data_IF_026739760255
#
_entry.id   IF_026739760255
#
_cell.length_a   1.000
_cell.length_b   1.000
_cell.length_c   1.000
_cell.angle_alpha   90.00
_cell.angle_beta   90.00
_cell.angle_gamma   90.00
#
_symmetry.space_group_name_H-M   'P 1'
#
loop_
_entity.id
_entity.type
_entity.pdbx_description
1 polymer ?
#
# COMPACT_ATOMS: atom_id res chain seq x y z
N UNK A 1 -60.62 -26.66 20.18
CA UNK A 1 -59.83 -26.19 21.03
C UNK A 1 -58.80 -27.04 20.62
N UNK A 2 -57.60 -25.86 19.62
CA UNK A 2 -56.23 -25.76 18.80
C UNK A 2 -55.59 -24.52 18.04
N UNK A 3 -55.94 -23.71 18.52
CA UNK A 3 -56.16 -22.30 18.05
C UNK A 3 -55.05 -21.22 18.52
N UNK A 4 -53.84 -22.19 18.81
CA UNK A 4 -53.12 -21.58 19.76
C UNK A 4 -51.29 -21.58 18.74
N UNK A 5 -50.95 -22.29 18.41
CA UNK A 5 -49.62 -23.19 18.04
C UNK A 5 -49.36 -22.64 16.46
N UNK A 6 -50.32 -22.10 15.86
CA UNK A 6 -50.49 -21.10 14.73
C UNK A 6 -50.26 -19.59 14.39
N UNK A 7 -50.42 -19.21 15.43
CA UNK A 7 -50.45 -17.24 15.98
C UNK A 7 -48.88 -17.50 15.97
N UNK A 8 -47.89 -18.31 16.57
CA UNK A 8 -46.58 -18.27 16.68
C UNK A 8 -45.70 -18.20 15.61
N UNK A 9 -46.50 -19.10 13.89
CA UNK A 9 -45.79 -18.44 12.64
C UNK A 9 -45.94 -17.79 12.15
N UNK A 10 -46.87 -16.78 12.49
CA UNK A 10 -47.44 -15.72 12.03
C UNK A 10 -46.22 -14.01 11.90
N UNK A 11 -45.21 -14.45 12.55
CA UNK A 11 -44.29 -13.34 13.00
C UNK A 11 -43.04 -13.25 11.90
N UNK A 12 -43.00 -14.75 11.46
CA UNK A 12 -41.58 -15.04 10.61
C UNK A 12 -41.61 -14.94 9.49
N UNK A 13 -42.88 -14.27 8.77
CA UNK A 13 -42.91 -14.20 6.91
C UNK A 13 -43.61 -12.78 6.64
N UNK A 14 -43.28 -11.58 7.52
CA UNK A 14 -43.37 -10.31 6.63
C UNK A 14 -42.41 -9.81 6.32
N UNK A 15 -40.92 -10.01 6.47
CA UNK A 15 -39.66 -9.89 5.91
C UNK A 15 -39.60 -9.89 4.22
N UNK A 16 -40.57 -10.78 3.48
CA UNK A 16 -40.87 -10.79 2.42
C UNK A 16 -41.80 -10.28 1.45
N UNK A 17 -42.27 -9.11 1.12
CA UNK A 17 -43.07 -8.53 0.86
C UNK A 17 -42.92 -6.85 0.73
N UNK A 18 -42.30 -6.22 -0.08
CA UNK A 18 -42.47 -4.78 -0.40
C UNK A 18 -42.04 -4.07 -1.48
N UNK A 19 -42.50 -3.67 -2.37
CA UNK A 19 -42.49 -2.55 -3.64
C UNK A 19 -42.17 -3.32 -4.53
N UNK A 20 -42.67 -4.04 -4.88
CA UNK A 20 -42.80 -4.20 -7.17
C UNK A 20 -43.87 -3.05 -7.08
N UNK A 21 -43.47 -2.28 -8.09
CA UNK A 21 -44.67 -1.81 -8.54
C UNK A 21 -44.78 -0.29 -8.03
N UNK A 22 -44.66 1.03 -8.07
CA UNK A 22 -45.18 2.07 -8.60
C UNK A 22 -44.30 2.85 -9.92
N UNK A 23 -44.60 2.80 -11.10
CA UNK A 23 -44.11 3.53 -12.10
C UNK A 23 -43.90 5.00 -12.08
N UNK A 24 -43.01 5.97 -11.43
CA UNK A 24 -43.22 7.59 -12.35
C UNK A 24 -41.80 8.03 -12.27
N UNK A 25 -41.66 7.76 -13.76
CA UNK A 25 -40.68 8.87 -14.16
C UNK A 25 -39.24 9.05 -13.56
N UNK A 26 -38.16 8.66 -13.72
CA UNK A 26 -36.49 9.65 -14.68
C UNK A 26 -36.70 8.41 -15.57
N UNK A 27 -36.71 8.76 -17.32
CA UNK A 27 -36.04 8.94 -18.22
C UNK A 27 -35.17 9.84 -18.06
N UNK A 28 -33.20 9.70 -18.54
CA UNK A 28 -32.61 10.15 -18.90
C UNK A 28 -31.16 9.16 -19.35
N UNK A 29 -31.37 9.17 -20.84
CA UNK A 29 -29.71 9.41 -20.93
C UNK A 29 -28.55 10.10 -20.43
N UNK A 30 -28.02 9.69 -19.27
CA UNK A 30 -26.73 10.75 -19.02
C UNK A 30 -25.84 9.75 -20.08
N UNK A 31 -25.84 10.51 -21.83
CA UNK A 31 -25.11 10.71 -22.40
C UNK A 31 -23.84 11.02 -21.63
N UNK A 32 -22.83 10.56 -21.58
CA UNK A 32 -21.59 10.92 -20.46
C UNK A 32 -20.95 12.07 -21.60
N UNK A 33 -21.24 12.85 -21.23
CA UNK A 33 -20.94 14.37 -21.74
C UNK A 33 -19.59 14.78 -22.08
N UNK A 34 -18.40 14.51 -22.75
CA UNK A 34 -17.35 14.31 -22.66
C UNK A 34 -16.72 16.10 -23.16
N UNK A 35 -16.97 17.03 -21.89
CA UNK A 35 -17.00 18.65 -22.47
C UNK A 35 -17.03 19.04 -21.24
N UNK A 36 -16.47 18.64 -20.23
CA UNK A 36 -16.12 19.68 -19.53
C UNK A 36 -14.88 18.98 -18.73
N UNK A 37 -13.74 18.35 -19.67
CA UNK A 37 -12.40 18.43 -19.54
C UNK A 37 -11.26 20.37 -18.95
N UNK A 38 -12.24 20.97 -18.00
CA UNK A 38 -11.72 21.61 -17.02
C UNK A 38 -11.33 20.76 -16.26
N UNK A 39 -10.15 20.11 -16.18
CA UNK A 39 -9.24 19.74 -14.71
C UNK A 39 -9.05 21.09 -14.74
N UNK A 40 -9.93 21.95 -13.39
CA UNK A 40 -8.46 22.18 -12.46
C UNK A 40 -7.68 21.40 -12.25
N UNK A 41 -6.29 22.01 -12.71
CA UNK A 41 -5.06 20.86 -12.39
C UNK A 41 -5.14 21.50 -11.11
N UNK A 42 -5.58 20.48 -10.30
CA UNK A 42 -5.58 20.54 -9.01
C UNK A 42 -4.02 19.20 -8.37
N UNK A 43 -3.28 20.09 -9.28
CA UNK A 43 -2.04 19.83 -7.93
C UNK A 43 -1.90 18.38 -7.26
N UNK A 44 -1.69 17.52 -8.35
CA UNK A 44 -1.59 16.19 -8.07
C UNK A 44 -0.55 15.99 -7.00
N UNK A 45 -1.23 15.51 -5.47
CA UNK A 45 0.08 14.90 -4.92
C UNK A 45 0.29 13.60 -4.57
N UNK A 46 1.71 12.82 -4.79
CA UNK A 46 1.48 11.47 -5.08
C UNK A 46 2.71 11.35 -4.44
N UNK A 47 2.87 9.84 -3.28
CA UNK A 47 3.47 8.96 -2.87
C UNK A 47 5.07 8.95 -3.63
N UNK A 48 6.08 8.46 -2.81
CA UNK A 48 7.54 8.13 -4.25
C UNK A 48 7.00 6.57 -3.89
N UNK A 49 7.59 6.00 -5.31
CA UNK A 49 7.43 4.78 -5.69
C UNK A 49 8.36 4.17 -6.07
N UNK A 50 8.72 2.89 -6.03
CA UNK A 50 9.60 2.12 -6.51
C UNK A 50 9.61 1.66 -7.86
N UNK A 51 10.30 1.88 -9.04
CA UNK A 51 10.31 1.64 -10.25
C UNK A 51 9.95 0.14 -10.83
N UNK A 52 8.90 0.24 -11.05
CA UNK A 52 8.08 -1.21 -11.17
C UNK A 52 6.99 -1.20 -10.25
N UNK A 53 6.96 -0.42 -9.17
CA UNK A 53 5.46 -0.58 -8.02
C UNK A 53 6.44 -1.67 -6.51
N UNK A 54 5.09 -1.78 -5.96
CA UNK A 54 5.50 -2.74 -4.85
C UNK A 54 5.89 -4.30 -4.90
N UNK A 55 5.31 -4.71 -6.15
CA UNK A 55 6.00 -5.93 -6.67
C UNK A 55 7.60 -6.21 -6.16
N UNK A 56 7.68 -5.57 -8.23
CA UNK A 56 9.25 -4.98 -8.28
C UNK A 56 10.44 -4.45 -7.26
N UNK A 57 9.58 -3.83 -5.54
CA UNK A 57 10.71 -3.65 -4.73
C UNK A 57 10.86 -5.03 -3.95
N UNK A 58 9.62 -5.80 -3.75
CA UNK A 58 9.59 -6.76 -3.37
C UNK A 58 10.71 -8.22 -3.85
N UNK A 59 10.91 -8.07 -5.24
CA UNK A 59 11.28 -9.00 -6.12
C UNK A 59 12.94 -8.74 -5.64
N UNK A 60 13.39 -7.57 -5.29
CA UNK A 60 14.78 -6.60 -5.59
C UNK A 60 15.15 -7.38 -4.52
N UNK A 61 14.60 -6.99 -3.46
CA UNK A 61 14.88 -7.30 -1.99
C UNK A 61 15.18 -8.52 -1.98
N UNK A 62 14.09 -9.72 -2.47
CA UNK A 62 14.21 -10.76 -2.08
C UNK A 62 15.98 -11.61 -2.77
N UNK A 63 15.57 -10.97 -4.29
CA UNK A 63 16.92 -11.01 -5.01
C UNK A 63 18.36 -10.65 -4.38
N UNK A 64 18.51 -9.54 -3.80
CA UNK A 64 19.70 -8.68 -3.28
C UNK A 64 20.28 -8.73 -1.89
N UNK A 65 18.59 -9.46 -0.78
CA UNK A 65 19.17 -9.30 0.26
C UNK A 65 20.54 -10.69 0.25
N UNK A 66 21.59 -10.36 0.99
CA UNK A 66 22.23 -11.56 1.25
C UNK A 66 22.47 -11.72 2.53
N UNK A 67 22.15 -12.94 2.79
CA UNK A 67 22.05 -13.31 4.02
C UNK A 67 23.70 -13.68 4.92
N UNK A 68 24.43 -13.03 5.39
CA UNK A 68 25.62 -13.29 6.07
C UNK A 68 25.99 -14.19 6.74
N UNK A 69 26.79 -15.09 5.83
CA UNK A 69 27.31 -16.50 6.13
C UNK A 69 27.99 -16.74 7.93
N UNK A 70 28.42 -15.69 7.99
CA UNK A 70 29.39 -15.66 8.75
C UNK A 70 29.36 -15.50 10.59
N UNK A 71 27.55 -15.29 11.09
CA UNK A 71 27.22 -15.39 12.42
C UNK A 71 27.12 -16.72 12.92
N UNK A 72 27.88 -17.00 13.90
CA UNK A 72 27.50 -17.64 14.51
C UNK A 72 26.20 -17.86 15.36
N UNK A 73 25.34 -16.83 15.32
CA UNK A 73 23.78 -16.27 15.22
C UNK A 73 23.14 -16.22 14.38
N UNK A 74 23.38 -17.43 13.35
CA UNK A 74 22.78 -17.10 11.58
C UNK A 74 21.29 -17.29 11.87
N UNK A 75 20.90 -17.92 12.91
CA UNK A 75 19.22 -17.90 13.60
C UNK A 75 19.27 -16.58 13.68
N UNK A 76 19.90 -15.37 13.38
CA UNK A 76 19.04 -14.24 13.61
C UNK A 76 17.92 -13.59 12.63
N UNK A 77 16.98 -13.97 13.09
CA UNK A 77 15.81 -13.28 11.88
C UNK A 77 15.22 -11.96 12.73
N UNK A 78 14.22 -11.48 12.15
CA UNK A 78 13.80 -10.01 12.57
C UNK A 78 13.56 -8.83 11.15
N UNK A 79 13.08 -8.33 11.91
CA UNK A 79 12.69 -6.67 11.16
C UNK A 79 13.47 -5.49 11.33
N UNK A 80 14.18 -5.25 10.64
CA UNK A 80 15.08 -4.08 10.06
C UNK A 80 14.16 -2.94 9.74
N UNK A 81 14.50 -2.22 10.18
CA UNK A 81 13.65 -0.75 9.65
C UNK A 81 15.01 0.59 9.35
N UNK A 82 14.70 0.66 8.25
CA UNK A 82 15.73 1.85 7.33
C UNK A 82 14.95 2.72 7.41
N UNK A 83 15.31 3.93 7.26
CA UNK A 83 15.05 5.29 7.19
C UNK A 83 16.02 5.82 5.87
N UNK A 84 15.26 6.61 4.60
CA UNK A 84 16.25 7.39 4.05
C UNK A 84 15.46 8.38 3.26
N UNK A 85 16.12 9.04 2.99
CA UNK A 85 15.57 10.27 1.92
C UNK A 85 15.75 10.14 0.55
N UNK A 86 14.44 10.41 -0.10
CA UNK A 86 14.01 10.03 -2.05
C UNK A 86 14.77 11.67 -2.41
N UNK A 87 15.34 11.83 -2.58
CA UNK A 87 15.40 13.58 -4.06
C UNK A 87 14.85 13.57 -4.15
N UNK A 88 14.65 14.86 -4.88
CA UNK A 88 13.61 15.70 -6.04
C UNK A 88 13.30 14.50 -7.82
N UNK A 89 15.15 14.25 -7.63
CA UNK A 89 15.95 13.25 -8.70
C UNK A 89 15.77 11.54 -8.47
N UNK A 90 15.11 11.20 -7.44
CA UNK A 90 15.43 9.93 -7.12
C UNK A 90 16.29 9.35 -6.57
N UNK A 91 17.14 9.65 -6.22
CA UNK A 91 18.04 9.28 -5.69
C UNK A 91 17.89 9.31 -4.35
N UNK A 92 18.35 7.89 -3.54
CA UNK A 92 18.40 7.65 -1.78
C UNK A 92 19.58 8.56 -1.55
N UNK A 93 19.18 9.14 -0.02
CA UNK A 93 20.14 9.99 0.67
C UNK A 93 19.87 9.34 1.79
N UNK A 94 20.62 10.09 3.15
CA UNK A 94 20.67 9.56 4.30
C UNK A 94 19.81 8.60 5.00
N UNK A 95 20.83 7.51 4.32
CA UNK A 95 20.36 6.02 4.97
C UNK A 95 20.87 5.86 6.54
N UNK A 96 20.12 5.81 7.28
CA UNK A 96 19.78 5.21 8.61
C UNK A 96 19.13 4.01 9.22
N UNK A 97 19.42 3.67 10.21
CA UNK A 97 18.65 2.69 10.18
C UNK A 97 18.11 3.05 11.92
N UNK A 98 16.60 3.21 11.81
CA UNK A 98 15.54 3.26 12.54
C UNK A 98 15.60 2.63 13.75
N UNK A 99 15.47 1.23 13.19
CA UNK A 99 15.47 0.06 14.28
C UNK A 99 15.99 -0.99 13.94
N UNK A 100 16.74 -1.68 14.31
CA UNK A 100 17.54 -2.62 14.07
C UNK A 100 17.98 -3.51 14.60
N UNK A 101 18.60 -4.93 14.56
CA UNK A 101 18.25 -6.26 15.18
C UNK A 101 19.87 -6.56 15.62
N UNK A 102 20.67 -6.72 15.04
CA UNK A 102 22.29 -6.86 15.06
C UNK A 102 22.92 -5.78 14.26
N UNK A 103 24.54 -5.91 14.53
CA UNK A 103 24.81 -4.96 13.51
C UNK A 103 25.51 -5.62 12.45
N UNK A 104 25.16 -7.05 11.79
CA UNK A 104 25.37 -7.78 10.56
C UNK A 104 24.33 -7.32 9.70
N UNK A 105 23.18 -7.62 10.77
CA UNK A 105 21.83 -7.42 9.49
C UNK A 105 21.79 -5.74 9.20
N UNK A 106 21.78 -4.78 10.49
CA UNK A 106 21.97 -3.77 10.02
C UNK A 106 22.33 -2.82 8.66
N UNK A 107 23.96 -3.69 8.89
CA UNK A 107 24.73 -3.13 7.77
C UNK A 107 24.03 -3.88 6.34
N UNK A 108 24.01 -5.06 6.50
CA UNK A 108 23.17 -5.51 5.13
C UNK A 108 21.97 -4.64 4.72
N UNK A 109 21.23 -4.29 5.30
CA UNK A 109 19.93 -4.04 5.37
C UNK A 109 20.37 -2.11 4.43
N UNK A 110 21.58 -1.86 5.22
CA UNK A 110 21.57 -0.07 4.63
C UNK A 110 22.33 -0.43 3.27
N UNK A 111 23.11 -1.29 2.73
CA UNK A 111 24.08 -2.54 1.59
C UNK A 111 22.95 -2.08 0.71
N UNK A 112 21.79 -2.62 1.07
CA UNK A 112 20.48 -2.54 -0.38
C UNK A 112 19.45 -2.11 -0.39
N UNK A 113 19.62 -1.08 0.32
CA UNK A 113 18.55 0.24 0.79
C UNK A 113 20.03 1.38 0.08
N UNK A 114 20.92 1.99 0.12
CA UNK A 114 22.09 2.53 -0.95
C UNK A 114 21.85 1.87 -2.47
N UNK A 115 21.79 0.42 -2.49
CA UNK A 115 22.04 0.33 -4.17
C UNK A 115 20.93 0.06 -4.67
N UNK A 116 19.66 0.35 -4.45
CA UNK A 116 18.33 0.37 -4.85
C UNK A 116 18.81 1.38 -5.98
N UNK A 117 17.87 1.30 -7.06
CA UNK A 117 17.26 2.12 -8.62
C UNK A 117 16.91 3.61 -8.40
N UNK A 118 16.84 4.42 -8.95
CA UNK A 118 16.00 5.66 -8.75
C UNK A 118 14.62 5.21 -8.45
N UNK A 119 13.90 6.35 -7.56
CA UNK A 119 12.66 6.10 -7.29
C UNK A 119 12.20 7.02 -8.05
N UNK A 120 10.84 6.69 -8.75
CA UNK A 120 10.11 7.58 -8.71
C UNK A 120 9.44 8.59 -7.30
N UNK A 121 10.01 10.22 -7.35
CA UNK A 121 9.80 11.18 -6.20
C UNK A 121 8.62 11.36 -5.94
N UNK A 122 8.25 11.70 -4.70
CA UNK A 122 7.24 12.10 -4.25
C UNK A 122 6.31 13.35 -4.95
N UNK A 123 5.22 13.77 -5.50
CA UNK A 123 4.75 15.10 -6.11
C UNK A 123 4.15 15.84 -5.25
N UNK A 124 4.70 16.89 -4.73
CA UNK A 124 3.59 17.72 -3.90
C UNK A 124 3.44 18.88 -5.13
N UNK A 125 1.90 18.95 -4.94
CA UNK A 125 1.76 20.43 -6.03
C UNK A 125 2.17 20.09 -7.66
N UNK A 126 2.32 18.88 -8.34
CA UNK A 126 2.62 19.15 -9.31
C UNK A 126 4.22 18.95 -9.39
N UNK A 127 4.82 19.21 -8.18
CA UNK A 127 6.35 19.31 -8.03
C UNK A 127 6.95 18.06 -7.72
N UNK A 128 7.88 18.01 -7.97
CA UNK A 128 8.75 16.62 -7.73
C UNK A 128 9.76 17.19 -5.53
N UNK A 129 9.20 16.56 -4.80
CA UNK A 129 9.51 17.09 -3.33
C UNK A 129 10.50 15.91 -3.12
N UNK A 130 11.21 15.84 -2.16
CA UNK A 130 12.08 15.50 -1.48
C UNK A 130 11.32 14.70 -0.49
N UNK A 131 11.16 13.19 0.28
CA UNK A 131 10.70 12.61 0.84
C UNK A 131 11.27 11.80 2.14
N UNK A 132 11.46 11.41 3.41
CA UNK A 132 11.84 10.84 3.77
C UNK A 132 10.73 9.32 3.88
N UNK A 133 11.22 8.21 3.73
CA UNK A 133 10.42 7.31 3.98
C UNK A 133 11.16 6.11 5.29
N UNK A 134 10.45 5.38 5.56
CA UNK A 134 10.72 3.88 6.08
C UNK A 134 10.41 2.28 5.57
N UNK A 135 11.41 1.59 5.29
CA UNK A 135 11.47 0.59 4.94
C UNK A 135 11.25 -0.94 5.65
N UNK A 136 10.78 -1.35 5.92
CA UNK A 136 10.98 -2.51 7.10
C UNK A 136 11.33 -3.27 6.00
N UNK A 137 12.54 -4.59 6.47
CA UNK A 137 13.39 -5.50 5.79
C UNK A 137 13.36 -6.17 6.64
N UNK A 138 12.71 -7.40 6.05
CA UNK A 138 12.24 -8.65 6.88
C UNK A 138 13.45 -9.90 6.43
N UNK A 139 14.19 -9.97 7.52
CA UNK A 139 15.36 -11.06 7.41
C UNK A 139 14.34 -12.21 8.00
N UNK A 140 14.08 -13.13 7.38
CA UNK A 140 13.97 -14.70 7.54
C UNK A 140 14.62 -15.55 7.13
N UNK A 141 14.80 -17.00 8.00
CA UNK A 141 15.67 -18.20 7.85
C UNK A 141 15.09 -18.90 6.85
N UNK A 142 16.01 -19.18 5.66
CA UNK A 142 15.21 -20.49 4.53
C UNK A 142 15.57 -21.55 4.77
#
# INVERSE_FOLDING_TARGET
>A
MKIISATLFLILLIAQTNAQNTLASIDDNVEFKTSELNLVSTKINSQPQFPGGHEELAKYLSKNIRYPRNSENSSSRGKVIVCFKIEKNGRISNVAIVKGVNKILNKEAKRVVINMPNWKPALKNGKATSTLLNLPILFFRN
#
